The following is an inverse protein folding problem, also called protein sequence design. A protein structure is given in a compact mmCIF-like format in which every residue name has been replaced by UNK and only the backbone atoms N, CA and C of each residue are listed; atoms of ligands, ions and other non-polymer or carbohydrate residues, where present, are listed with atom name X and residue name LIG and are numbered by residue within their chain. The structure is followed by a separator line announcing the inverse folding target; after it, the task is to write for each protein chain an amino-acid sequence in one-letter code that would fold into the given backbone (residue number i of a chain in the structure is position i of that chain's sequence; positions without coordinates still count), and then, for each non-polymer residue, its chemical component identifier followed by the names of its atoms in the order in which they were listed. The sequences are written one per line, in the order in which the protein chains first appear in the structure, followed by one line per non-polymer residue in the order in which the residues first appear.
data_IF_187118328061
#
_entry.id   IF_187118328061
#
_cell.length_a   1.000
_cell.length_b   1.000
_cell.length_c   1.000
_cell.angle_alpha   90.00
_cell.angle_beta   90.00
_cell.angle_gamma   90.00
#
_symmetry.space_group_name_H-M   'P 1'
#
loop_
_entity.id
_entity.type
_entity.pdbx_description
1 polymer ?
#
# COMPACT_ATOMS: atom_id res chain seq x y z
N UNK A 1 49.14 11.31 28.45
CA UNK A 1 48.94 9.77 27.43
C UNK A 1 48.10 9.97 27.29
N UNK A 2 47.21 9.48 27.75
CA UNK A 2 45.73 8.95 28.35
C UNK A 2 44.77 10.08 27.40
N UNK A 3 45.10 11.55 27.72
CA UNK A 3 44.80 12.53 26.84
C UNK A 3 44.06 12.50 25.82
N UNK A 4 45.64 12.56 24.93
CA UNK A 4 45.43 12.58 23.77
C UNK A 4 44.69 11.75 22.88
N UNK A 5 44.90 10.36 23.54
CA UNK A 5 44.09 8.79 23.16
C UNK A 5 42.48 9.34 22.98
N UNK A 6 41.96 9.86 24.16
CA UNK A 6 40.55 10.21 24.01
C UNK A 6 40.32 11.56 23.30
N UNK A 7 41.51 11.98 22.85
CA UNK A 7 41.20 13.26 21.51
C UNK A 7 40.99 12.46 20.74
N UNK A 8 42.31 11.73 20.05
CA UNK A 8 42.04 11.34 18.57
C UNK A 8 40.65 10.26 18.51
N UNK A 9 40.05 9.46 20.05
CA UNK A 9 39.06 8.45 19.38
C UNK A 9 37.89 9.55 18.79
N UNK A 10 37.84 10.75 19.90
CA UNK A 10 36.27 11.46 19.40
C UNK A 10 36.51 12.48 18.28
N UNK A 11 37.83 12.64 17.72
CA UNK A 11 37.76 13.23 16.74
C UNK A 11 37.48 12.03 15.31
N UNK A 12 38.00 10.77 15.39
CA UNK A 12 36.64 10.06 14.76
C UNK A 12 36.20 9.52 14.87
N UNK A 13 35.34 9.42 15.88
CA UNK A 13 33.92 9.68 16.29
C UNK A 13 32.70 11.10 15.25
N UNK A 14 33.33 12.08 15.40
CA UNK A 14 32.82 13.31 14.92
C UNK A 14 32.81 13.05 13.40
N UNK A 15 33.94 12.96 12.66
CA UNK A 15 34.19 12.70 11.36
C UNK A 15 32.97 11.23 10.66
N UNK A 16 33.07 10.31 11.41
CA UNK A 16 31.80 9.36 11.37
C UNK A 16 30.71 9.80 11.33
N UNK A 17 29.97 10.32 12.29
CA UNK A 17 29.15 10.74 12.67
C UNK A 17 28.76 12.32 11.14
N UNK A 18 29.77 13.06 10.63
CA UNK A 18 29.50 14.01 9.94
C UNK A 18 29.18 13.33 8.78
N UNK A 19 30.14 12.14 8.42
CA UNK A 19 29.77 11.35 7.40
C UNK A 19 28.59 11.03 7.16
N UNK A 20 27.80 10.31 8.11
CA UNK A 20 26.91 9.92 8.17
C UNK A 20 25.53 11.05 7.65
N UNK A 21 25.81 11.51 7.93
CA UNK A 21 24.72 12.96 8.26
C UNK A 21 24.59 13.99 6.89
N UNK A 22 25.87 14.09 6.55
CA UNK A 22 26.12 13.99 4.74
C UNK A 22 25.76 13.36 3.84
N UNK A 23 25.61 11.38 4.27
CA UNK A 23 25.13 10.95 3.38
C UNK A 23 23.41 11.12 3.01
N UNK A 24 23.18 11.28 4.40
CA UNK A 24 21.73 11.26 4.69
C UNK A 24 20.83 12.33 4.29
N UNK A 25 21.77 13.31 4.26
CA UNK A 25 21.54 14.65 3.40
C UNK A 25 21.24 14.48 2.52
N UNK A 26 22.20 14.00 1.56
CA UNK A 26 22.39 13.85 0.51
C UNK A 26 21.44 13.17 -0.32
N UNK A 27 20.88 11.69 0.16
CA UNK A 27 19.75 11.15 -0.39
C UNK A 27 18.56 12.20 -0.27
N UNK A 28 18.69 12.72 0.94
CA UNK A 28 16.81 13.69 0.83
C UNK A 28 17.40 14.55 0.10
N UNK A 29 18.25 15.09 -0.41
CA UNK A 29 18.48 16.31 -1.19
C UNK A 29 18.42 15.86 -2.98
N UNK A 30 18.60 14.52 -3.01
CA UNK A 30 18.96 13.68 -4.73
C UNK A 30 17.07 13.93 -4.72
N UNK A 31 16.61 13.07 -3.23
CA UNK A 31 14.85 13.20 -3.24
C UNK A 31 13.95 14.32 -3.86
N UNK A 32 14.50 15.25 -3.48
CA UNK A 32 14.03 16.69 -3.50
C UNK A 32 14.80 17.51 -4.69
N UNK A 33 15.05 16.99 -5.70
CA UNK A 33 15.72 17.38 -7.13
C UNK A 33 15.23 16.57 -8.14
N UNK A 34 14.49 16.07 -7.95
CA UNK A 34 13.64 15.64 -9.46
C UNK A 34 12.48 15.90 -9.42
N UNK A 35 12.22 17.26 -10.33
CA UNK A 35 10.80 17.99 -10.59
C UNK A 35 10.38 16.59 -11.76
N UNK A 36 9.70 15.07 -10.96
CA UNK A 36 8.82 14.47 -11.88
C UNK A 36 7.86 14.78 -12.25
N UNK A 37 6.71 14.73 -13.08
CA UNK A 37 5.61 14.83 -12.96
C UNK A 37 4.74 15.15 -11.67
N UNK A 38 4.18 16.42 -10.97
CA UNK A 38 3.76 16.49 -10.06
C UNK A 38 2.94 15.01 -9.30
N UNK A 39 3.33 14.15 -8.41
CA UNK A 39 2.53 13.43 -7.96
C UNK A 39 0.92 13.47 -8.20
N UNK A 40 0.35 13.54 -9.02
CA UNK A 40 -1.02 13.26 -8.52
C UNK A 40 -1.16 12.32 -7.29
N UNK A 41 -1.35 12.65 -6.56
CA UNK A 41 -1.40 12.18 -4.97
C UNK A 41 -2.86 11.46 -5.28
N UNK A 42 -2.72 10.28 -5.50
CA UNK A 42 -4.19 9.68 -5.31
C UNK A 42 -4.65 9.64 -3.90
N UNK A 43 -5.60 9.56 -3.77
CA UNK A 43 -5.98 8.95 -2.65
C UNK A 43 -6.53 7.37 -2.56
N UNK A 44 -6.59 7.19 -2.02
CA UNK A 44 -7.26 5.28 -1.98
C UNK A 44 -8.49 5.05 -0.73
N UNK A 45 -9.33 3.91 -0.64
CA UNK A 45 -10.08 3.60 0.40
C UNK A 45 -10.25 2.44 -0.16
N UNK A 46 -10.90 1.39 1.27
CA UNK A 46 -11.49 -0.11 1.24
C UNK A 46 -12.45 0.45 1.80
N UNK A 47 -13.42 0.18 0.67
CA UNK A 47 -15.19 0.57 0.56
C UNK A 47 -15.79 -1.15 0.62
N UNK A 48 -16.96 -1.00 1.91
CA UNK A 48 -17.54 -2.64 2.07
C UNK A 48 -18.66 -1.96 2.09
N UNK A 49 -19.49 -3.16 1.20
CA UNK A 49 -20.72 -3.30 0.56
C UNK A 49 -21.52 -4.15 0.62
N UNK A 50 -22.91 -4.21 0.74
CA UNK A 50 -23.76 -5.72 0.42
C UNK A 50 -24.46 -4.88 -1.05
N UNK A 51 -24.10 -4.05 -1.68
CA UNK A 51 -24.99 -3.79 -2.84
C UNK A 51 -23.79 -3.76 -4.19
N UNK A 52 -24.00 -4.73 -5.12
CA UNK A 52 -22.80 -4.58 -6.43
C UNK A 52 -23.36 -3.06 -7.15
N UNK A 53 -23.45 -1.61 -6.20
CA UNK A 53 -23.34 -0.32 -7.02
C UNK A 53 -22.53 0.11 -7.61
N UNK A 54 -22.71 -0.03 -8.95
CA UNK A 54 -22.21 0.75 -10.02
C UNK A 54 -22.16 2.17 -10.40
N UNK A 55 -23.68 2.45 -9.33
CA UNK A 55 -23.89 4.18 -9.37
C UNK A 55 -22.89 4.81 -8.87
N UNK A 56 -22.32 4.49 -7.86
CA UNK A 56 -21.13 5.19 -6.53
C UNK A 56 -19.72 5.50 -8.04
N UNK A 57 -19.78 5.47 -8.70
CA UNK A 57 -18.57 5.26 -9.46
C UNK A 57 -17.89 6.46 -10.01
N UNK A 58 -18.41 7.58 -10.00
CA UNK A 58 -17.40 8.55 -10.71
C UNK A 58 -16.79 9.01 -9.68
N UNK A 59 -16.86 8.78 -8.38
CA UNK A 59 -15.70 9.29 -7.62
C UNK A 59 -14.82 8.07 -7.04
N UNK A 60 -15.06 6.66 -7.07
CA UNK A 60 -14.46 5.70 -6.82
C UNK A 60 -14.03 4.70 -8.26
N UNK A 61 -12.70 4.59 -8.37
CA UNK A 61 -12.52 3.58 -8.96
C UNK A 61 -11.83 2.62 -8.70
N UNK A 62 -12.30 1.29 -8.24
CA UNK A 62 -12.25 -0.04 -7.96
C UNK A 62 -10.51 -0.65 -8.62
N UNK A 63 -9.58 -1.05 -7.88
CA UNK A 63 -8.12 -1.72 -8.38
C UNK A 63 -8.54 -3.17 -7.83
N UNK A 64 -8.83 -3.18 -6.85
CA UNK A 64 -9.44 -4.70 -6.49
C UNK A 64 -10.40 -4.66 -5.39
N UNK A 65 -10.44 -6.39 -5.86
CA UNK A 65 -12.03 -6.98 -5.35
C UNK A 65 -12.19 -7.99 -4.37
N UNK A 66 -13.26 -8.03 -3.66
CA UNK A 66 -13.39 -9.50 -3.27
C UNK A 66 -14.71 -9.70 -2.77
N UNK A 67 -15.61 -10.40 -2.84
CA UNK A 67 -16.51 -10.85 -2.61
C UNK A 67 -16.48 -12.14 -1.15
N UNK A 68 -17.31 -11.96 -0.61
CA UNK A 68 -17.30 -12.81 1.05
C UNK A 68 -18.79 -12.98 1.34
N UNK A 69 -18.80 -13.96 1.55
CA UNK A 69 -20.48 -14.65 3.08
C UNK A 69 -20.20 -13.99 4.17
N UNK A 70 -21.04 -13.29 4.53
CA UNK A 70 -20.96 -12.69 6.02
C UNK A 70 -22.51 -12.95 6.25
N UNK A 71 -22.69 -13.89 7.80
CA UNK A 71 -23.77 -13.95 8.10
C UNK A 71 -24.65 -12.98 8.01
N UNK A 72 -25.10 -11.34 7.43
CA UNK A 72 -25.71 -10.75 6.55
C UNK A 72 -26.40 -11.34 5.01
N UNK A 73 -25.62 -11.74 4.81
CA UNK A 73 -25.50 -12.33 2.94
C UNK A 73 -24.26 -11.74 2.71
N UNK A 74 -24.28 -11.64 0.90
CA UNK A 74 -22.80 -11.74 0.20
C UNK A 74 -22.39 -10.56 0.52
N UNK A 75 -21.37 -9.94 0.72
CA UNK A 75 -20.85 -8.96 1.09
C UNK A 75 -19.59 -8.32 -0.60
N UNK A 76 -19.25 -7.39 -0.76
CA UNK A 76 -18.13 -6.95 -1.41
C UNK A 76 -16.57 -5.97 -0.37
N UNK A 77 -15.91 -6.23 -0.81
CA UNK A 77 -14.66 -5.30 -0.38
C UNK A 77 -14.08 -5.16 -1.73
N UNK A 78 -13.72 -3.61 -1.99
CA UNK A 78 -13.31 -2.60 -3.15
C UNK A 78 -11.95 -1.82 -2.67
N UNK A 79 -10.78 -2.35 -2.86
CA UNK A 79 -9.76 -1.37 -2.74
C UNK A 79 -9.98 -0.49 -3.94
N UNK A 80 -9.79 1.01 -3.84
CA UNK A 80 -10.40 1.92 -5.16
C UNK A 80 -9.52 3.27 -4.44
N UNK A 81 -9.31 3.37 -5.66
CA UNK A 81 -9.12 4.87 -5.95
C UNK A 81 -9.56 6.16 -6.11
N UNK A 82 -9.80 6.82 -5.22
CA UNK A 82 -10.32 8.17 -5.00
C UNK A 82 -9.91 9.41 -5.36
N UNK A 83 -11.29 10.60 -6.33
CA UNK A 83 -10.39 11.52 -6.93
C UNK A 83 -10.86 12.34 -5.67
N UNK A 84 -10.33 13.63 -5.17
CA UNK A 84 -11.01 13.96 -3.47
C UNK A 84 -9.66 14.41 -2.75
N UNK A 85 -10.50 14.76 -1.89
CA UNK A 85 -9.66 14.78 -0.47
C UNK A 85 -9.43 14.04 0.34
N UNK A 86 -8.37 13.62 0.24
CA UNK A 86 -7.79 13.02 1.43
C UNK A 86 -8.12 11.25 1.81
N UNK A 87 -8.56 10.50 1.43
CA UNK A 87 -9.12 9.14 2.28
C UNK A 87 -7.65 8.36 2.39
N UNK A 88 -7.14 7.38 1.78
CA UNK A 88 -6.03 6.94 2.14
C UNK A 88 -4.68 7.24 1.63
N UNK A 89 -3.34 6.56 1.88
CA UNK A 89 -2.30 6.53 1.22
C UNK A 89 -2.29 5.02 0.30
N UNK A 90 -2.26 4.50 -0.77
CA UNK A 90 -2.26 2.99 -1.69
C UNK A 90 -1.92 2.26 0.01
N UNK A 91 -0.85 2.29 0.52
CA UNK A 91 0.18 1.50 1.25
C UNK A 91 -1.10 1.22 2.96
N UNK A 92 -1.54 1.90 3.25
CA UNK A 92 -2.61 1.99 4.24
C UNK A 92 -4.23 1.07 3.81
N UNK A 93 -3.91 1.73 2.47
CA UNK A 93 -5.47 0.65 2.10
C UNK A 93 -5.59 -0.66 1.47
N UNK A 94 -4.18 -0.36 1.08
CA UNK A 94 -3.54 -1.71 0.83
C UNK A 94 -3.61 -3.24 1.58
N UNK A 95 -2.78 -2.30 3.41
CA UNK A 95 -3.07 -2.83 4.51
C UNK A 95 -4.09 -3.11 5.41
N UNK A 96 -4.91 -2.58 4.84
CA UNK A 96 -6.29 -3.04 5.28
C UNK A 96 -7.36 -3.92 4.76
N UNK A 97 -7.30 -4.03 3.42
CA UNK A 97 -7.71 -4.73 2.56
C UNK A 97 -7.10 -6.30 2.63
N UNK A 98 -5.50 -6.37 2.31
CA UNK A 98 -5.08 -7.58 3.46
C UNK A 98 -5.22 -8.25 4.74
N UNK A 99 -5.89 -7.28 5.88
CA UNK A 99 -6.25 -8.09 6.90
C UNK A 99 -7.72 -8.03 6.88
N UNK A 100 -8.58 -7.76 5.74
CA UNK A 100 -9.94 -8.30 5.33
C UNK A 100 -9.70 -9.59 4.82
N UNK A 101 -8.84 -9.61 3.79
CA UNK A 101 -8.35 -10.86 2.79
C UNK A 101 -8.25 -11.76 4.12
N UNK A 102 -6.96 -11.71 4.46
CA UNK A 102 -6.77 -12.51 5.48
C UNK A 102 -8.04 -13.14 6.69
N UNK A 103 -8.99 -12.48 7.11
CA UNK A 103 -9.61 -12.48 7.73
C UNK A 103 -10.92 -13.39 7.61
N UNK A 104 -11.04 -12.80 6.24
CA UNK A 104 -12.11 -13.72 5.49
C UNK A 104 -11.68 -14.84 5.12
N UNK A 105 -10.71 -14.85 4.50
CA UNK A 105 -9.71 -16.52 4.17
C UNK A 105 -9.53 -17.30 5.08
N UNK A 106 -9.30 -17.00 6.59
CA UNK A 106 -9.13 -17.52 7.67
C UNK A 106 -9.99 -18.16 8.29
N UNK A 107 -12.23 -17.32 8.09
CA UNK A 107 -13.01 -18.20 8.12
C UNK A 107 -13.29 -18.69 7.14
N UNK A 108 -13.20 -19.02 5.83
CA UNK A 108 -13.21 -19.88 4.73
C UNK A 108 -14.47 -18.94 4.22
N UNK A 109 -14.42 -17.87 4.37
CA UNK A 109 -15.91 -17.31 3.98
C UNK A 109 -15.74 -16.43 1.92
N UNK A 110 -14.00 -16.55 1.55
CA UNK A 110 -14.12 -15.90 0.79
C UNK A 110 -14.65 -17.11 -0.92
N UNK A 111 -15.48 -15.92 -1.61
CA UNK A 111 -16.33 -16.61 -2.53
C UNK A 111 -15.57 -16.28 -4.32
N UNK A 112 -15.08 -14.66 -4.29
CA UNK A 112 -14.10 -14.46 -5.04
C UNK A 112 -13.06 -13.44 -4.64
N UNK A 113 -12.05 -13.33 -5.72
CA UNK A 113 -10.90 -12.43 -5.91
C UNK A 113 -10.85 -11.61 -7.16
N UNK A 114 -10.35 -10.52 -7.27
CA UNK A 114 -10.07 -10.21 -8.32
C UNK A 114 -9.71 -9.00 -8.74
N UNK A 115 -8.80 -8.83 -9.57
CA UNK A 115 -8.11 -7.47 -9.96
C UNK A 115 -8.77 -6.90 -10.70
N UNK A 116 -9.10 -5.71 -10.60
CA UNK A 116 -9.85 -5.20 -11.55
C UNK A 116 -8.39 -4.05 -12.71
N UNK A 117 -7.95 -5.18 -13.69
CA UNK A 117 -6.73 -4.77 -14.22
C UNK A 117 -6.70 -3.41 -15.16
N UNK A 118 -8.41 -3.02 -15.96
CA UNK A 118 -8.21 -2.05 -16.84
C UNK A 118 -8.03 -0.65 -15.95
N UNK A 119 -8.56 -1.25 -14.98
CA UNK A 119 -8.42 -0.02 -13.85
C UNK A 119 -6.79 0.74 -13.30
N UNK A 120 -6.27 -0.32 -12.87
CA UNK A 120 -4.82 -0.48 -12.35
C UNK A 120 -4.21 0.66 -13.25
N UNK A 121 -3.48 1.84 -12.66
CA UNK A 121 -2.50 2.89 -12.86
C UNK A 121 -1.34 3.26 -12.56
N UNK A 122 -0.49 2.71 -13.10
CA UNK A 122 1.16 3.35 -12.78
C UNK A 122 1.86 1.79 -11.86
N UNK A 123 2.96 1.72 -11.69
CA UNK A 123 3.69 0.71 -10.94
C UNK A 123 3.66 0.36 -9.67
N UNK A 124 3.02 1.68 -8.67
CA UNK A 124 2.71 1.29 -7.31
C UNK A 124 1.76 0.80 -7.38
N UNK A 125 -0.08 0.82 -8.02
CA UNK A 125 -0.79 0.34 -7.79
C UNK A 125 -0.93 -1.37 -8.43
N UNK A 126 0.19 -1.71 -9.28
CA UNK A 126 0.18 -2.92 -9.83
C UNK A 126 1.01 -3.75 -9.05
N UNK A 127 1.71 -3.12 -8.27
CA UNK A 127 2.70 -3.80 -7.07
C UNK A 127 1.72 -4.00 -6.06
N UNK A 128 0.67 -3.47 -5.60
CA UNK A 128 -0.19 -3.18 -4.24
C UNK A 128 -1.21 -4.37 -5.10
N UNK A 129 -1.58 -4.98 -6.18
CA UNK A 129 -2.51 -5.97 -6.55
C UNK A 129 -1.74 -7.44 -6.52
N UNK A 130 -0.45 -6.92 -6.87
CA UNK A 130 0.26 -8.22 -7.08
C UNK A 130 0.42 -8.85 -5.98
N UNK A 131 0.75 -8.04 -4.98
CA UNK A 131 0.91 -7.82 -3.33
C UNK A 131 -0.23 -9.00 -2.44
N UNK A 132 -1.11 -8.63 -3.29
CA UNK A 132 -2.68 -9.35 -2.84
C UNK A 132 -2.80 -10.50 -3.14
N UNK A 133 -2.98 -10.60 -4.75
CA UNK A 133 -2.83 -12.06 -5.05
C UNK A 133 -1.96 -12.84 -4.96
N UNK A 134 -0.70 -12.53 -4.44
CA UNK A 134 0.43 -13.51 -4.23
C UNK A 134 0.14 -14.06 -2.36
N UNK A 135 -1.01 -13.02 -1.96
CA UNK A 135 -0.87 -13.14 -0.38
C UNK A 135 -2.58 -14.26 -0.74
N UNK A 136 -3.32 -13.84 -2.09
CA UNK A 136 -4.27 -14.94 -1.99
C UNK A 136 -3.97 -16.53 -2.24
N UNK A 137 -3.06 -16.58 -3.17
CA UNK A 137 -2.53 -17.83 -3.99
C UNK A 137 -1.97 -18.18 -2.38
N UNK A 138 -0.87 -17.70 -1.79
CA UNK A 138 -0.33 -18.33 -0.93
C UNK A 138 -1.05 -18.83 0.47
N UNK A 139 -2.08 -18.69 0.67
CA UNK A 139 -3.30 -18.99 1.21
C UNK A 139 -4.56 -19.83 0.88
N UNK A 140 -3.47 -20.58 -0.20
CA UNK A 140 -4.51 -22.06 -0.99
C UNK A 140 -5.43 -20.99 -1.73
N UNK A 141 -6.19 -20.15 -1.85
CA UNK A 141 -7.29 -19.70 -2.27
C UNK A 141 -6.84 -19.78 -4.45
N UNK A 142 -7.58 -20.58 -4.55
CA UNK A 142 -8.24 -20.75 -6.37
C UNK A 142 -9.46 -20.60 -6.45
N UNK A 143 -10.03 -19.04 -6.32
CA UNK A 143 -11.25 -19.50 -6.50
C UNK A 143 -11.85 -18.08 -7.97
N UNK A 144 -11.47 -19.12 -8.54
CA UNK A 144 -11.64 -18.48 -10.49
C UNK A 144 -13.08 -18.60 -10.22
N UNK A 145 -13.52 -17.25 -10.51
CA UNK A 145 -14.89 -17.08 -10.91
C UNK A 145 -14.41 -16.27 -12.36
#
# INVERSE_FOLDING_TARGET
MFVYIAFGIGMIIMIGAGVLAWKNSKIIAEQKKQPGPRPIHYTYTVHVTNRLDEAENSRFTPIYRITYEDPQGEMYAYLSRVTGERELKLSEATGIMETKLADVLAKGRLRAASPVMEAVIGEEEKEAVARLDHKLNASGGLVRG
#
